data_IF_803767421311
#
_entry.id   IF_803767421311
#
_cell.length_a   1.000
_cell.length_b   1.000
_cell.length_c   1.000
_cell.angle_alpha   90.00
_cell.angle_beta   90.00
_cell.angle_gamma   90.00
#
_symmetry.space_group_name_H-M   'P 1'
#
loop_
_entity.id
_entity.type
_entity.pdbx_description
1 polymer ?
#
# COMPACT_ATOMS: atom_id res chain seq x y z
N UNK A 1 9.21 11.21 -6.17
CA UNK A 1 10.39 10.41 -6.30
C UNK A 1 10.60 8.85 -5.54
N UNK A 2 9.53 8.35 -5.71
CA UNK A 2 9.49 6.92 -5.32
C UNK A 2 10.40 5.80 -4.27
N UNK A 3 11.69 6.32 -4.11
CA UNK A 3 12.58 4.77 -3.72
C UNK A 3 13.24 5.74 -2.12
N UNK A 4 13.23 6.85 -2.18
CA UNK A 4 13.57 7.43 -1.03
C UNK A 4 12.69 7.89 0.28
N UNK A 5 11.00 7.90 -0.63
CA UNK A 5 9.85 7.53 0.51
C UNK A 5 9.66 6.45 1.28
N UNK A 6 9.89 5.21 0.15
CA UNK A 6 10.07 4.36 0.12
C UNK A 6 10.64 3.46 1.81
N UNK A 7 12.01 4.08 1.40
CA UNK A 7 13.13 3.76 2.45
C UNK A 7 12.64 4.64 3.52
N UNK A 8 12.08 5.87 3.79
CA UNK A 8 11.85 6.37 4.88
C UNK A 8 10.46 5.65 5.73
N UNK A 9 9.42 4.88 4.86
CA UNK A 9 8.39 4.48 5.86
C UNK A 9 8.94 2.90 5.94
N UNK A 10 10.07 2.35 5.49
CA UNK A 10 10.16 0.93 5.67
C UNK A 10 9.30 -0.35 4.87
N UNK A 11 9.41 0.41 3.73
CA UNK A 11 8.70 -0.44 3.20
C UNK A 11 9.52 -1.53 2.39
N UNK A 12 9.11 -2.64 1.96
CA UNK A 12 10.15 -3.60 1.29
C UNK A 12 10.51 -3.51 -0.19
N UNK A 13 11.63 -3.01 -0.72
CA UNK A 13 12.04 -2.62 -2.06
C UNK A 13 12.44 -3.88 -2.46
N UNK A 14 12.17 -4.59 -3.92
CA UNK A 14 13.51 -5.20 -4.55
C UNK A 14 13.70 -4.71 -5.81
N UNK A 15 14.65 -4.83 -5.97
CA UNK A 15 15.23 -4.46 -7.04
C UNK A 15 16.34 -5.66 -8.01
N UNK A 16 16.11 -5.46 -8.59
CA UNK A 16 15.97 -6.81 -9.96
C UNK A 16 16.91 -6.42 -10.88
N UNK A 17 17.44 -5.19 -10.54
CA UNK A 17 18.65 -4.70 -12.03
C UNK A 17 17.91 -4.08 -12.81
N UNK A 18 16.77 -4.44 -13.41
CA UNK A 18 15.96 -3.86 -14.74
C UNK A 18 14.71 -2.95 -14.35
N UNK A 19 14.09 -3.48 -13.05
CA UNK A 19 13.25 -2.65 -12.54
C UNK A 19 13.20 -2.82 -10.78
N UNK A 20 12.78 -2.09 -10.00
CA UNK A 20 12.25 -1.50 -8.86
C UNK A 20 11.06 -1.68 -8.77
N UNK A 21 10.99 -2.58 -7.92
CA UNK A 21 9.53 -2.89 -7.09
C UNK A 21 9.53 -2.85 -5.61
N UNK A 22 8.31 -2.14 -5.63
CA UNK A 22 7.84 -1.66 -3.84
C UNK A 22 7.43 -2.04 -3.88
N UNK A 23 6.79 -2.95 -2.10
CA UNK A 23 5.55 -3.81 -1.65
C UNK A 23 4.88 -2.84 -0.69
N UNK A 24 4.40 -1.79 -0.65
CA UNK A 24 4.05 -1.22 0.21
C UNK A 24 2.34 -2.25 0.57
N UNK A 25 2.31 -1.98 2.22
CA UNK A 25 1.42 -2.74 3.06
C UNK A 25 -0.05 -1.99 2.76
N UNK A 26 -1.08 -3.12 2.15
CA UNK A 26 -2.38 -3.01 2.43
C UNK A 26 -3.13 -2.07 3.50
N UNK A 27 -3.99 -0.84 3.35
CA UNK A 27 -4.60 -0.16 4.33
C UNK A 27 -5.53 -1.36 5.19
N UNK A 28 -6.28 -1.77 4.66
CA UNK A 28 -7.15 -3.52 5.55
C UNK A 28 -6.57 -4.36 6.15
N UNK A 29 -5.63 -4.90 5.55
CA UNK A 29 -4.69 -6.11 5.99
C UNK A 29 -3.35 -5.95 6.39
N UNK A 30 -2.62 -4.71 5.70
CA UNK A 30 -1.29 -4.79 6.15
C UNK A 30 -0.82 -5.95 5.00
N UNK A 31 -1.00 -6.52 4.36
CA UNK A 31 -0.30 -7.11 3.30
C UNK A 31 0.56 -6.85 1.96
N UNK A 32 1.73 -7.08 2.05
CA UNK A 32 2.27 -6.77 0.78
C UNK A 32 2.32 -6.55 -0.35
N UNK A 33 1.67 -5.42 -0.92
CA UNK A 33 1.07 -5.06 -2.79
C UNK A 33 2.05 -5.10 -3.37
N UNK A 34 2.57 -5.86 -4.64
CA UNK A 34 3.35 -5.43 -5.49
C UNK A 34 3.26 -4.09 -6.52
N UNK A 35 3.61 -3.04 -5.91
CA UNK A 35 3.86 -1.68 -7.16
C UNK A 35 5.10 -1.48 -7.45
N UNK A 36 4.97 -0.86 -9.09
CA UNK A 36 6.29 -0.04 -9.55
C UNK A 36 6.40 1.39 -9.02
N UNK A 37 5.52 2.12 -9.14
CA UNK A 37 5.68 2.85 -8.43
C UNK A 37 5.39 3.19 -6.83
N UNK A 38 5.89 3.65 -5.76
CA UNK A 38 5.92 4.02 -4.54
C UNK A 38 5.04 5.48 -4.50
N UNK A 39 4.06 5.44 -4.00
CA UNK A 39 3.48 7.14 -3.51
C UNK A 39 3.27 7.00 -2.33
N UNK A 40 4.07 7.71 -0.90
CA UNK A 40 3.69 8.09 0.03
C UNK A 40 2.02 8.44 0.42
N UNK A 41 1.41 8.20 1.09
CA UNK A 41 0.12 8.58 1.56
C UNK A 41 -1.12 7.67 0.68
N UNK A 42 -0.48 7.41 -0.03
CA UNK A 42 -1.71 6.41 -1.31
C UNK A 42 -1.89 5.32 -0.29
N UNK A 43 -3.45 5.32 -0.25
CA UNK A 43 -3.90 3.61 0.59
C UNK A 43 -3.94 2.29 -0.43
N UNK A 44 -3.07 2.30 -0.62
CA UNK A 44 -2.71 0.73 -0.85
C UNK A 44 -3.78 -0.22 -1.03
N UNK A 45 -4.22 -1.07 -1.85
CA UNK A 45 -5.46 -2.22 -1.58
C UNK A 45 -5.17 -3.12 -2.33
N UNK A 46 -4.84 -4.44 -1.33
CA UNK A 46 -4.48 -5.43 -1.93
C UNK A 46 -5.53 -6.51 -3.01
N UNK A 47 -5.98 -7.31 -4.03
CA UNK A 47 -6.86 -7.57 -4.64
C UNK A 47 -7.95 -8.17 -3.73
N UNK A 48 -7.09 -8.83 -2.77
CA UNK A 48 -8.62 -9.52 -1.65
C UNK A 48 -8.87 -8.33 -1.02
N UNK A 49 -8.40 -7.33 -0.18
CA UNK A 49 -9.31 -6.45 0.16
C UNK A 49 -10.01 -5.32 -0.47
N UNK A 50 -9.53 -5.69 -2.14
CA UNK A 50 -10.26 -4.98 -3.29
C UNK A 50 -11.62 -5.54 -3.44
N UNK A 51 -11.52 -6.86 -3.34
CA UNK A 51 -13.19 -7.66 -3.89
C UNK A 51 -14.04 -7.34 -2.83
N UNK A 52 -13.23 -7.16 -1.16
CA UNK A 52 -13.89 -7.31 0.13
C UNK A 52 -14.41 -5.50 0.37
N UNK A 53 -14.04 -4.56 -0.80
CA UNK A 53 -14.05 -3.66 -0.38
C UNK A 53 -15.52 -2.88 0.12
N UNK A 54 -16.35 -3.79 -0.62
CA UNK A 54 -17.49 -3.48 -0.19
C UNK A 54 -18.43 -3.59 1.25
N UNK A 55 -17.95 -4.53 1.42
CA UNK A 55 -17.99 -5.24 3.23
C UNK A 55 -17.30 -4.68 4.05
N UNK A 56 -15.77 -4.11 3.67
CA UNK A 56 -14.83 -3.37 4.75
C UNK A 56 -15.12 -2.22 4.81
N UNK A 57 -15.81 -1.70 3.78
CA UNK A 57 -16.23 -0.62 4.49
C UNK A 57 -17.64 -0.44 5.03
N UNK A 58 -18.73 -0.88 4.83
CA UNK A 58 -19.77 -1.43 5.84
C UNK A 58 -19.53 -1.68 7.01
N UNK A 59 -18.58 -2.23 7.46
CA UNK A 59 -18.28 -2.77 9.14
C UNK A 59 -17.63 -1.59 9.61
N UNK A 60 -17.24 -0.06 9.13
CA UNK A 60 -16.65 0.89 10.12
C UNK A 60 -15.64 0.43 10.51
N UNK A 61 -14.84 -0.52 10.61
CA UNK A 61 -13.31 -0.94 11.40
C UNK A 61 -12.28 0.04 10.60
N UNK A 62 -12.18 0.28 9.37
CA UNK A 62 -11.58 1.45 8.87
C UNK A 62 -11.72 2.44 8.17
N UNK A 63 -11.27 3.28 9.37
CA UNK A 63 -11.65 4.77 9.54
C UNK A 63 -10.05 4.94 8.45
N UNK A 64 -10.03 5.46 6.79
CA UNK A 64 -9.29 6.53 6.03
C UNK A 64 -8.95 6.78 6.90
N UNK A 65 -7.14 7.66 7.74
CA UNK A 65 -6.63 8.43 8.26
C UNK A 65 -6.97 9.77 7.19
N UNK A 66 -8.19 10.68 7.80
CA UNK A 66 -8.38 11.90 7.47
C UNK A 66 -6.55 12.91 7.47
N UNK A 67 -5.88 12.76 6.95
CA UNK A 67 -5.33 14.43 6.75
C UNK A 67 -6.19 15.51 7.49
N UNK A 68 -5.83 15.65 9.26
CA UNK A 68 -6.42 17.21 8.90
C UNK A 68 -5.04 18.16 8.71
#
# INVERSE_FOLDING_TARGET
MSYKEALKDGIRIENNGKRTRYYPRCQFCGYEVQSYNYIPDYNYTCTECRKMKTTLLKTGIFTPHSKE
#
